data_IF_458340594774
#
_entry.id   IF_458340594774
#
_cell.length_a   1.000
_cell.length_b   1.000
_cell.length_c   1.000
_cell.angle_alpha   90.00
_cell.angle_beta   90.00
_cell.angle_gamma   90.00
#
_symmetry.space_group_name_H-M   'P 1'
#
loop_
_entity.id
_entity.type
_entity.pdbx_description
1 polymer ?
#
# COMPACT_ATOMS: atom_id res chain seq x y z
N UNK A 1 -29.88 1.83 5.32
CA UNK A 1 -29.45 3.55 4.81
C UNK A 1 -28.33 3.45 5.06
N UNK A 2 -27.66 3.48 3.50
CA UNK A 2 -26.17 4.08 3.31
C UNK A 2 -26.41 5.99 3.52
N UNK A 3 -25.71 6.30 4.43
CA UNK A 3 -25.15 7.62 4.57
C UNK A 3 -23.89 8.07 3.53
N UNK A 4 -24.44 8.51 2.27
CA UNK A 4 -23.44 8.86 1.32
C UNK A 4 -23.01 10.47 1.48
N UNK A 5 -21.80 9.82 2.40
CA UNK A 5 -20.80 11.25 2.68
C UNK A 5 -19.73 11.49 1.76
N UNK A 6 -20.40 12.10 0.43
CA UNK A 6 -19.21 12.61 -0.48
C UNK A 6 -18.58 14.09 -0.09
N UNK A 7 -17.04 13.48 0.27
CA UNK A 7 -16.10 14.21 0.22
C UNK A 7 -15.67 15.15 -0.56
N UNK A 8 -15.56 15.91 -0.75
CA UNK A 8 -15.38 16.62 -2.02
C UNK A 8 -13.72 17.36 -1.67
N UNK A 9 -12.61 16.79 -2.19
CA UNK A 9 -11.42 17.22 -2.26
C UNK A 9 -10.64 17.59 -3.51
N UNK A 10 -10.12 18.78 -3.35
CA UNK A 10 -9.49 19.90 -4.15
C UNK A 10 -8.13 19.42 -4.54
N UNK A 11 -7.74 19.96 -5.76
CA UNK A 11 -6.24 19.09 -6.29
C UNK A 11 -5.35 19.64 -5.61
N UNK A 12 -5.31 21.15 -4.31
CA UNK A 12 -4.17 21.47 -3.69
C UNK A 12 -4.36 20.71 -2.20
N UNK A 13 -5.30 20.18 -1.91
CA UNK A 13 -5.89 18.90 -0.84
C UNK A 13 -5.51 18.03 -0.95
N UNK A 14 -5.31 17.39 -1.82
CA UNK A 14 -5.56 15.98 -2.42
C UNK A 14 -3.70 15.49 -1.84
N UNK A 15 -2.89 16.00 -2.11
CA UNK A 15 -1.35 15.33 -1.99
C UNK A 15 -1.33 15.43 -0.50
N UNK A 16 -1.90 16.62 0.09
CA UNK A 16 -1.54 16.78 1.51
C UNK A 16 -2.11 15.32 2.43
N UNK A 17 -3.83 15.40 2.16
CA UNK A 17 -4.23 14.14 2.27
C UNK A 17 -4.04 13.27 2.14
N UNK A 18 -3.41 12.62 0.93
CA UNK A 18 -3.19 11.25 0.74
C UNK A 18 -1.64 10.95 1.41
N UNK A 19 -1.02 12.14 1.46
CA UNK A 19 0.49 11.80 2.23
C UNK A 19 0.05 11.24 3.41
N UNK A 20 -0.48 11.69 4.43
CA UNK A 20 -1.11 11.30 5.54
C UNK A 20 -1.70 10.26 5.60
N UNK A 21 -2.62 10.06 4.56
CA UNK A 21 -3.41 8.47 4.82
C UNK A 21 -2.83 7.41 4.60
N UNK A 22 -1.40 7.79 3.31
CA UNK A 22 -0.09 7.20 2.88
C UNK A 22 0.41 6.47 4.59
N UNK A 23 0.83 7.68 4.73
CA UNK A 23 1.84 7.18 6.53
C UNK A 23 0.51 6.21 7.20
N UNK A 24 -0.54 6.37 7.05
CA UNK A 24 -1.51 5.92 8.42
C UNK A 24 -1.67 4.53 8.27
N UNK A 25 -1.54 4.66 6.38
CA UNK A 25 -1.90 2.89 5.48
C UNK A 25 -0.45 1.85 6.23
N UNK A 26 1.18 2.26 5.81
CA UNK A 26 2.24 1.88 6.44
C UNK A 26 2.10 1.25 7.77
N UNK A 27 1.16 0.08 8.50
CA UNK A 27 1.15 -0.65 9.40
C UNK A 27 1.51 -1.99 9.38
N UNK A 28 2.40 -2.93 10.26
CA UNK A 28 2.73 -4.11 10.01
C UNK A 28 1.68 -5.26 9.68
N UNK A 29 0.54 -4.73 9.66
CA UNK A 29 -1.02 -5.63 9.28
C UNK A 29 -1.34 -5.60 8.29
N UNK A 30 -1.52 -4.16 7.35
CA UNK A 30 -1.21 -3.71 5.90
C UNK A 30 -0.24 -4.02 5.22
N UNK A 31 1.17 -3.99 5.51
CA UNK A 31 2.03 -4.92 4.73
C UNK A 31 1.96 -6.01 4.84
N UNK A 32 1.49 -7.01 5.66
CA UNK A 32 1.66 -8.76 5.81
C UNK A 32 -0.07 -8.95 5.38
N UNK A 33 -0.56 -8.07 4.99
CA UNK A 33 -1.72 -8.09 4.25
C UNK A 33 -1.43 -7.97 2.34
N UNK A 34 -0.77 -6.73 1.91
CA UNK A 34 -0.17 -6.65 1.02
C UNK A 34 0.32 -7.71 0.46
N UNK A 35 1.68 -8.31 1.03
CA UNK A 35 2.51 -9.34 0.96
C UNK A 35 1.82 -10.60 0.56
N UNK A 36 0.61 -11.06 1.03
CA UNK A 36 -0.36 -12.24 1.25
C UNK A 36 -1.29 -11.76 -0.36
N UNK A 37 -1.51 -10.91 -0.38
CA UNK A 37 -2.39 -10.54 -1.65
C UNK A 37 -1.56 -10.45 -3.01
N UNK A 38 -0.07 -10.30 -2.97
CA UNK A 38 0.72 -10.39 -3.94
C UNK A 38 1.36 -11.56 -4.11
N UNK A 39 0.80 -12.88 -3.35
CA UNK A 39 1.56 -14.29 -3.12
C UNK A 39 3.27 -14.48 -2.67
N UNK A 40 3.71 -13.30 -1.76
CA UNK A 40 4.78 -13.17 -1.34
C UNK A 40 4.70 -13.50 0.24
N UNK A 41 4.19 -14.91 0.18
CA UNK A 41 4.42 -15.36 1.65
C UNK A 41 5.85 -16.66 1.39
N UNK A 42 5.30 -17.17 2.59
CA UNK A 42 6.01 -16.97 3.64
C UNK A 42 6.73 -15.31 3.69
N UNK A 43 6.35 -14.56 4.94
CA UNK A 43 7.23 -12.55 5.60
C UNK A 43 8.41 -13.01 5.73
N UNK A 44 9.30 -13.95 4.99
CA UNK A 44 10.54 -13.92 4.83
C UNK A 44 11.11 -13.21 4.22
N UNK A 45 12.16 -12.13 4.56
CA UNK A 45 12.68 -10.96 3.69
C UNK A 45 13.27 -11.85 2.65
N UNK A 46 14.09 -13.02 2.93
CA UNK A 46 15.09 -13.73 1.73
C UNK A 46 13.75 -13.91 0.46
N UNK A 47 13.02 -14.84 1.22
CA UNK A 47 12.02 -15.66 0.46
C UNK A 47 11.52 -14.72 -0.37
N UNK A 48 10.79 -13.25 -0.07
CA UNK A 48 10.17 -12.40 -0.75
C UNK A 48 11.43 -11.23 -1.48
N UNK A 49 12.89 -11.63 -1.77
CA UNK A 49 13.62 -10.72 -2.40
C UNK A 49 13.91 -11.79 -3.49
N UNK A 50 14.04 -13.04 -3.02
CA UNK A 50 13.98 -14.09 -3.82
C UNK A 50 12.95 -14.47 -5.21
N UNK A 51 11.59 -14.05 -4.73
CA UNK A 51 10.67 -13.67 -5.58
C UNK A 51 10.00 -12.59 -6.40
N UNK A 52 11.19 -11.70 -6.11
CA UNK A 52 11.28 -10.30 -6.38
C UNK A 52 11.52 -10.52 -8.22
N UNK A 53 12.79 -11.39 -8.52
CA UNK A 53 13.44 -11.24 -9.58
C UNK A 53 13.37 -9.81 -10.68
N UNK A 54 14.12 -8.73 -9.72
CA UNK A 54 14.22 -7.29 -10.49
C UNK A 54 15.22 -7.40 -11.60
N UNK A 55 14.43 -7.59 -12.63
CA UNK A 55 15.16 -7.73 -13.92
C UNK A 55 15.36 -6.37 -14.13
N UNK A 56 16.60 -5.58 -14.00
CA UNK A 56 17.29 -3.95 -14.38
C UNK A 56 17.09 -3.64 -15.89
N UNK A 57 16.02 -3.22 -16.12
CA UNK A 57 16.36 -2.88 -17.66
C UNK A 57 16.72 -1.71 -17.87
N UNK A 58 18.15 -1.95 -18.51
CA UNK A 58 18.75 -0.81 -18.47
C UNK A 58 18.45 0.18 -19.72
#
# INVERSE_FOLDING_TARGET
>A
LARNRIYHISKETFLPAFKTAYHKAITPENIRGGFRGAGLTPHDYHVVLLQLDVVLRT
#
